data_IF_225321224756
#
_entry.id   IF_225321224756
#
_cell.length_a   1.000
_cell.length_b   1.000
_cell.length_c   1.000
_cell.angle_alpha   90.00
_cell.angle_beta   90.00
_cell.angle_gamma   90.00
#
_symmetry.space_group_name_H-M   'P 1'
#
loop_
_entity.id
_entity.type
_entity.pdbx_description
1 polymer ?
#
# COMPACT_ATOMS: atom_id res chain seq x y z
N UNK A 1 8.37 -10.15 0.39
CA UNK A 1 8.41 -8.70 1.23
C UNK A 1 7.02 -9.04 1.13
N UNK A 2 6.04 -8.21 2.73
CA UNK A 2 4.65 -7.74 1.79
C UNK A 2 4.12 -6.35 1.96
N UNK A 3 3.24 -6.12 0.86
CA UNK A 3 2.97 -4.62 0.35
C UNK A 3 2.04 -4.22 0.96
N UNK A 4 1.56 -2.92 1.37
CA UNK A 4 0.22 -2.61 1.59
C UNK A 4 0.50 -1.66 0.93
N UNK A 5 -1.18 -1.74 0.31
CA UNK A 5 -1.64 -0.74 -0.65
C UNK A 5 -3.33 -0.08 -0.33
N UNK A 6 -3.12 0.91 -0.28
CA UNK A 6 -4.11 2.14 -0.36
C UNK A 6 -4.36 3.19 -1.15
N UNK A 7 -5.98 3.34 -1.58
CA UNK A 7 -5.89 4.30 -2.08
C UNK A 7 -7.56 5.59 -2.12
N UNK A 8 -7.52 6.59 -2.10
CA UNK A 8 -8.35 7.57 -1.74
C UNK A 8 -9.03 7.10 -3.28
N UNK A 9 -10.76 7.48 -2.92
CA UNK A 9 -11.33 7.41 -4.19
C UNK A 9 -11.07 7.77 -5.71
N UNK A 10 -10.47 9.05 -5.37
CA UNK A 10 -10.50 9.20 -6.58
C UNK A 10 -8.89 8.78 -7.34
N UNK A 11 -8.01 8.10 -6.64
CA UNK A 11 -7.03 7.04 -7.20
C UNK A 11 -7.26 6.02 -6.85
N UNK A 12 -8.58 5.29 -6.36
CA UNK A 12 -8.24 3.90 -6.84
C UNK A 12 -8.23 3.50 -8.39
N UNK A 13 -8.41 3.87 -9.37
CA UNK A 13 -8.09 3.99 -10.65
C UNK A 13 -6.89 3.82 -11.12
N UNK A 14 -6.30 4.51 -10.56
CA UNK A 14 -4.77 4.93 -10.61
C UNK A 14 -3.70 3.64 -10.15
N UNK A 15 -4.41 3.37 -8.91
CA UNK A 15 -4.10 2.80 -7.87
C UNK A 15 -4.04 0.49 -8.96
N UNK A 16 -5.36 0.54 -9.51
CA UNK A 16 -5.74 -0.27 -10.47
C UNK A 16 -4.55 -0.37 -11.40
N UNK A 17 -4.15 0.93 -12.11
CA UNK A 17 -3.65 0.87 -13.00
C UNK A 17 -2.07 0.62 -12.84
N UNK A 18 -1.82 1.04 -12.19
CA UNK A 18 -0.41 0.57 -11.42
C UNK A 18 0.11 -1.35 -10.93
N UNK A 19 -1.36 -1.24 -10.24
CA UNK A 19 -0.89 -2.82 -10.55
C UNK A 19 -1.48 -3.66 -11.60
N UNK A 20 -2.28 -3.37 -12.68
CA UNK A 20 -1.62 -3.98 -13.78
C UNK A 20 -0.40 -3.90 -14.85
N UNK A 21 0.46 -2.77 -14.04
CA UNK A 21 1.01 -2.13 -14.94
C UNK A 21 2.71 -3.19 -14.19
N UNK A 22 2.57 -3.43 -13.19
CA UNK A 22 3.33 -4.04 -12.36
C UNK A 22 3.16 -5.47 -11.85
N UNK A 23 1.88 -5.96 -12.45
CA UNK A 23 1.61 -7.60 -11.64
C UNK A 23 2.99 -8.27 -11.84
N UNK A 24 3.96 -8.45 -12.77
CA UNK A 24 5.00 -9.17 -12.78
C UNK A 24 5.57 -8.83 -11.74
N UNK A 25 6.02 -7.90 -10.70
CA UNK A 25 6.32 -7.59 -9.48
C UNK A 25 5.98 -8.29 -8.49
N UNK A 26 4.60 -7.72 -8.13
CA UNK A 26 3.61 -7.67 -7.40
C UNK A 26 3.64 -9.09 -7.00
N UNK A 27 3.42 -10.06 -8.25
CA UNK A 27 2.72 -11.90 -8.34
C UNK A 27 3.20 -11.94 -7.09
N UNK A 28 5.15 -11.82 -7.17
CA UNK A 28 6.08 -12.40 -6.07
C UNK A 28 5.89 -12.02 -4.56
N UNK A 29 4.57 -11.25 -4.35
CA UNK A 29 5.07 -10.31 -2.85
C UNK A 29 3.47 -10.55 -2.36
N UNK A 30 3.28 -11.43 -0.64
CA UNK A 30 2.11 -10.63 -0.30
C UNK A 30 1.28 -9.80 -0.24
N UNK A 31 0.47 -9.44 -0.62
CA UNK A 31 -0.51 -7.96 -1.15
C UNK A 31 -1.09 -7.58 0.24
N UNK A 32 -1.65 -6.42 0.56
CA UNK A 32 -2.37 -6.58 1.48
C UNK A 32 -3.58 -5.08 1.19
N UNK A 33 -4.70 -5.04 1.57
CA UNK A 33 -5.28 -3.53 1.24
C UNK A 33 -6.66 -3.28 1.98
N UNK A 34 -6.89 -2.56 2.22
CA UNK A 34 -8.32 -2.18 2.77
C UNK A 34 -9.41 -2.55 1.35
N UNK A 35 -10.53 -2.87 2.05
CA UNK A 35 -11.50 -3.77 1.34
C UNK A 35 -11.86 -3.19 -0.37
N UNK A 36 -12.40 -2.01 -0.24
CA UNK A 36 -12.37 -1.47 -1.48
C UNK A 36 -11.52 -1.71 -2.68
N UNK A 37 -10.32 -0.84 -1.69
CA UNK A 37 -8.57 -0.82 -2.62
C UNK A 37 -8.60 -2.40 -3.50
N UNK A 38 -8.61 -3.10 -2.40
CA UNK A 38 -8.21 -4.80 -2.58
C UNK A 38 -9.00 -5.05 -3.57
N UNK A 39 -10.56 -5.29 -3.47
CA UNK A 39 -11.60 -5.83 -4.28
C UNK A 39 -11.15 -5.31 -5.54
N UNK A 40 -10.99 -4.10 -6.01
CA UNK A 40 -10.86 -3.28 -7.25
C UNK A 40 -9.48 -3.81 -8.21
N UNK A 41 -8.69 -4.01 -7.14
CA UNK A 41 -7.15 -4.66 -7.99
C UNK A 41 -7.97 -6.06 -7.89
N UNK A 42 -7.89 -6.81 -6.91
CA UNK A 42 -8.24 -8.08 -7.54
C UNK A 42 -9.33 -8.30 -9.19
N UNK A 43 -10.15 -7.43 -8.72
CA UNK A 43 -10.86 -7.77 -10.12
C UNK A 43 -10.07 -7.42 -11.85
N UNK A 44 -9.47 -6.69 -11.39
CA UNK A 44 -8.64 -6.31 -13.08
C UNK A 44 -7.33 -6.88 -12.83
N UNK A 45 -6.58 -7.22 -12.19
CA UNK A 45 -5.29 -8.39 -11.96
C UNK A 45 -5.30 -9.34 -11.53
N UNK A 46 -6.40 -10.13 -11.10
CA UNK A 46 -6.26 -11.42 -10.33
C UNK A 46 -5.31 -11.84 -9.47
N UNK A 47 -4.48 -11.00 -8.78
CA UNK A 47 -3.66 -10.91 -7.58
C UNK A 47 -4.50 -11.65 -6.78
N UNK A 48 -4.01 -12.25 -5.69
CA UNK A 48 -4.48 -12.63 -4.00
C UNK A 48 -3.90 -11.43 -3.65
N UNK A 49 -5.00 -10.68 -2.81
CA UNK A 49 -5.04 -9.84 -1.37
C UNK A 49 -5.66 -10.18 -0.34
N UNK A 50 -4.83 -9.89 0.66
CA UNK A 50 -5.53 -9.86 1.91
C UNK A 50 -6.39 -8.60 2.24
N UNK A 51 -7.42 -8.51 2.43
CA UNK A 51 -8.56 -7.42 2.54
C UNK A 51 -8.37 -6.96 3.88
N UNK A 52 -8.40 -6.16 4.34
CA UNK A 52 -8.85 -5.46 5.85
C UNK A 52 -9.87 -4.85 5.67
N UNK A 53 -10.55 -4.09 6.83
CA UNK A 53 -11.49 -3.71 6.52
C UNK A 53 -12.48 -2.76 5.80
N UNK A 54 -12.99 -1.76 5.30
CA UNK A 54 -12.77 -0.39 4.54
C UNK A 54 -12.20 0.55 5.80
N UNK A 55 -11.27 1.92 5.02
CA UNK A 55 -10.53 2.29 5.95
C UNK A 55 -10.95 3.45 7.03
N UNK A 56 -12.61 3.30 6.78
CA UNK A 56 -13.17 4.55 7.25
C UNK A 56 -13.87 3.69 8.63
N UNK A 57 -13.91 2.50 8.79
CA UNK A 57 -14.15 1.34 9.27
C UNK A 57 -13.30 0.34 10.24
N UNK A 58 -12.27 0.94 10.56
CA UNK A 58 -11.03 0.24 11.34
C UNK A 58 -9.63 -0.53 10.01
N UNK A 59 -9.80 -0.63 8.84
CA UNK A 59 -8.89 -1.30 8.14
C UNK A 59 -7.79 -0.59 7.90
N UNK A 60 -7.75 0.72 8.79
CA UNK A 60 -6.10 2.11 8.75
C UNK A 60 -5.67 1.35 9.66
N UNK A 61 -5.97 1.43 10.96
CA UNK A 61 -5.89 1.24 11.79
C UNK A 61 -5.16 -0.20 11.77
N UNK A 62 -6.11 -2.06 11.28
CA UNK A 62 -5.39 -2.84 10.81
C UNK A 62 -4.68 -2.80 10.16
N UNK A 63 -4.01 -2.06 9.43
CA UNK A 63 -2.65 -2.01 8.61
C UNK A 63 -1.87 -1.07 9.30
N UNK A 64 -1.60 0.04 9.87
CA UNK A 64 -1.14 0.28 10.89
C UNK A 64 -0.49 -0.80 11.60
N UNK A 65 -1.45 -1.55 12.61
CA UNK A 65 -0.96 -2.50 13.71
C UNK A 65 0.12 -3.69 12.75
N UNK A 66 0.02 -3.32 11.60
CA UNK A 66 0.93 -4.80 10.95
C UNK A 66 2.04 -4.15 10.37
N UNK A 67 2.37 -2.50 10.42
CA UNK A 67 3.54 -1.84 10.43
C UNK A 67 4.56 -1.58 11.55
N UNK A 68 3.32 -1.26 12.36
CA UNK A 68 4.28 -1.53 14.16
C UNK A 68 4.67 -2.79 14.72
N UNK A 69 3.85 -4.32 13.91
CA UNK A 69 4.82 -5.26 14.14
C UNK A 69 5.18 -6.09 13.17
N UNK A 70 5.80 -4.77 12.33
CA UNK A 70 6.69 -5.19 11.00
C UNK A 70 6.54 -6.36 10.19
N UNK A 71 5.46 -6.33 9.98
CA UNK A 71 4.42 -7.57 9.15
C UNK A 71 4.34 -6.94 7.77
N UNK A 72 4.34 -5.61 7.43
CA UNK A 72 4.53 -4.48 6.38
C UNK A 72 6.05 -4.11 5.86
N UNK A 73 6.80 -4.25 5.11
CA UNK A 73 8.00 -4.36 4.16
C UNK A 73 7.82 -2.79 3.18
N UNK A 74 6.51 -2.94 2.51
CA UNK A 74 6.44 -1.32 1.85
C UNK A 74 5.35 -0.93 1.72
N UNK A 75 4.90 -0.15 1.91
CA UNK A 75 3.87 1.03 1.76
C UNK A 75 3.19 1.70 0.86
N UNK A 76 2.43 1.56 -0.05
CA UNK A 76 1.88 2.28 -1.08
C UNK A 76 0.43 3.26 -0.33
N UNK A 77 -0.04 4.63 -0.58
CA UNK A 77 -0.80 4.93 -0.67
C UNK A 77 -0.72 6.29 -1.56
N UNK A 78 -2.02 5.94 -2.48
CA UNK A 78 -2.19 7.05 -3.34
C UNK A 78 -3.42 8.20 -3.13
N UNK A 79 -2.86 9.38 -2.59
CA UNK A 79 -3.62 9.89 -1.69
C UNK A 79 -4.34 11.05 -2.70
N UNK A 80 -5.31 11.77 -2.65
CA UNK A 80 -6.09 12.72 -3.42
C UNK A 80 -5.71 14.14 -2.43
N UNK A 81 -4.83 14.94 -2.82
CA UNK A 81 -4.47 16.29 -2.30
C UNK A 81 -5.00 17.36 -2.26
N UNK A 82 -6.30 17.60 -3.20
CA UNK A 82 -7.10 18.78 -3.08
C UNK A 82 -8.34 18.66 -2.57
N UNK A 83 -8.71 17.38 -2.75
CA UNK A 83 -10.20 16.96 -2.17
C UNK A 83 -10.65 15.82 -1.34
N UNK A 84 -9.64 15.78 -0.63
CA UNK A 84 -9.84 14.17 0.61
C UNK A 84 -11.18 14.37 0.94
N UNK A 85 -12.31 13.19 1.03
CA UNK A 85 -13.59 13.25 1.76
C UNK A 85 -13.25 13.13 2.84
N UNK A 86 -15.00 13.38 3.43
CA UNK A 86 -14.87 13.80 5.11
C UNK A 86 -14.72 12.23 5.45
N UNK A 87 -15.32 11.38 5.02
CA UNK A 87 -14.83 9.77 5.26
C UNK A 87 -13.44 9.01 5.29
N UNK A 88 -12.99 9.96 4.11
CA UNK A 88 -11.20 9.41 3.75
C UNK A 88 -10.40 9.99 5.22
N UNK A 89 -9.59 8.66 5.77
CA UNK A 89 -9.10 8.44 6.57
C UNK A 89 -7.96 9.75 6.66
N UNK A 90 -7.52 10.45 7.80
CA UNK A 90 -6.25 11.33 8.04
C UNK A 90 -5.07 10.48 7.90
N UNK A 91 -4.43 11.32 6.50
CA UNK A 91 -3.17 10.76 6.15
C UNK A 91 -2.09 10.69 7.22
N UNK A 92 -2.29 11.21 7.85
CA UNK A 92 -0.93 11.67 8.74
C UNK A 92 -0.44 10.50 9.54
N UNK A 93 -1.39 9.61 10.59
CA UNK A 93 -1.52 8.65 10.99
C UNK A 93 -0.52 7.67 10.61
N UNK A 94 -0.91 7.20 9.57
CA UNK A 94 -0.35 5.88 9.32
C UNK A 94 0.95 5.72 8.24
N UNK A 95 1.29 7.26 7.61
CA UNK A 95 2.66 7.67 6.85
C UNK A 95 3.62 7.71 8.13
N UNK A 96 3.32 8.46 9.61
CA UNK A 96 4.09 8.84 10.47
C UNK A 96 4.35 7.05 11.19
N UNK A 97 3.65 6.15 10.99
CA UNK A 97 3.91 4.84 11.36
C UNK A 97 4.98 4.34 10.77
N UNK A 98 4.87 4.88 9.23
CA UNK A 98 5.86 4.01 8.02
C UNK A 98 7.29 4.63 8.97
N UNK A 99 7.25 6.48 8.78
CA UNK A 99 8.73 7.08 8.78
C UNK A 99 9.24 6.72 11.01
N UNK A 100 7.95 6.35 11.85
CA UNK A 100 8.43 5.43 12.67
C UNK A 100 9.12 4.21 13.04
N UNK A 101 8.88 3.11 12.28
CA UNK A 101 9.55 2.00 11.67
C UNK A 101 10.07 1.88 10.50
N UNK A 102 10.17 2.65 9.93
CA UNK A 102 11.60 3.06 8.98
C UNK A 102 10.66 1.83 7.42
N UNK A 103 9.38 1.95 7.08
CA UNK A 103 9.18 1.19 6.13
C UNK A 103 9.45 2.17 5.24
N UNK A 104 9.71 1.70 3.96
CA UNK A 104 9.55 2.28 2.91
C UNK A 104 8.69 2.42 2.44
N UNK A 105 8.10 3.98 2.00
CA UNK A 105 6.58 4.56 1.87
C UNK A 105 6.42 5.10 0.10
N UNK A 106 5.40 5.15 -0.69
CA UNK A 106 5.06 5.69 -1.23
C UNK A 106 3.65 6.24 -1.24
N UNK A 107 3.66 7.89 -1.29
CA UNK A 107 2.46 8.71 -1.52
C UNK A 107 1.68 9.22 -2.60
N UNK A 108 2.65 9.29 -3.34
CA UNK A 108 2.21 9.25 -5.11
C UNK A 108 2.90 8.18 -6.03
N UNK A 109 2.29 8.51 -7.49
CA UNK A 109 2.88 7.22 -7.97
C UNK A 109 4.47 7.24 -8.81
N UNK A 110 4.94 8.61 -8.86
CA UNK A 110 6.29 8.89 -9.34
C UNK A 110 7.31 8.12 -8.06
N UNK A 111 7.14 8.20 -6.83
CA UNK A 111 7.27 7.32 -5.88
C UNK A 111 7.23 5.96 -5.85
N UNK A 112 6.12 5.42 -5.77
CA UNK A 112 5.85 4.02 -6.41
C UNK A 112 6.10 3.90 -7.07
N UNK A 113 6.39 4.19 -8.48
CA UNK A 113 7.27 3.51 -9.42
C UNK A 113 8.67 3.34 -9.17
N UNK A 114 9.35 3.97 -8.57
CA UNK A 114 11.07 3.84 -7.96
C UNK A 114 11.19 2.79 -6.73
N UNK A 115 10.02 2.42 -5.97
CA UNK A 115 10.20 1.59 -4.43
C UNK A 115 9.99 0.05 -5.55
N UNK A 116 8.75 0.22 -6.37
CA UNK A 116 8.19 -1.34 -7.02
C UNK A 116 9.80 -1.68 -7.62
N UNK A 117 10.00 -0.99 -8.83
CA UNK A 117 11.60 -1.09 -9.69
C UNK A 117 12.38 -1.53 -8.58
N UNK A 118 12.80 -0.53 -7.31
CA UNK A 118 13.63 -0.73 -6.71
C UNK A 118 13.47 -2.30 -5.86
N UNK A 119 12.24 -2.70 -5.48
CA UNK A 119 11.89 -3.82 -4.73
C UNK A 119 12.48 -5.05 -5.68
N UNK A 120 11.88 -4.98 -7.59
CA UNK A 120 12.34 -6.30 -8.05
C UNK A 120 13.88 -6.42 -8.11
N UNK A 121 14.69 -4.93 -8.25
CA UNK A 121 16.51 -5.08 -8.25
C UNK A 121 16.64 -5.68 -6.85
N UNK A 122 15.92 -5.57 -5.34
CA UNK A 122 16.49 -6.30 -4.38
C UNK A 122 17.17 -5.03 -3.64
N UNK A 123 16.80 -3.55 -3.63
CA UNK A 123 17.51 -2.77 -3.46
C UNK A 123 16.82 -2.27 -2.07
N UNK A 124 15.41 -3.36 -1.96
CA UNK A 124 15.18 -3.14 -0.63
C UNK A 124 15.20 -4.11 0.66
N UNK A 125 15.90 -5.44 0.30
CA UNK A 125 16.03 -6.90 0.92
C UNK A 125 16.47 -6.48 2.02
N UNK A 126 17.46 -5.34 2.56
CA UNK A 126 18.06 -4.80 4.03
C UNK A 126 16.66 -4.91 5.19
N UNK A 127 15.57 -4.82 4.44
CA UNK A 127 14.01 -4.90 5.00
C UNK A 127 14.23 -6.72 5.54
N UNK A 128 14.69 -7.48 5.32
CA UNK A 128 14.80 -9.13 5.76
C UNK A 128 15.80 -8.74 7.26
N UNK A 129 16.71 -8.25 7.29
CA UNK A 129 17.55 -8.35 7.68
C UNK A 129 17.12 -7.64 9.57
N UNK A 130 16.14 -6.79 8.74
CA UNK A 130 15.50 -5.83 10.14
C UNK A 130 14.23 -6.99 11.27
N UNK A 131 13.77 -8.12 10.50
CA UNK A 131 12.76 -9.01 10.99
C UNK A 131 13.13 -9.60 12.23
#
# INVERSE_FOLDING_TARGET
>A
MNIGLIAHDAKKKLMQNFCIAYRGILSKHSLYATETTGALIESVTNLNIHKFLPGHLGGIQQLSSQIESNQIDLFIFFRDPLTPRSHEPSVSDIVKMCDMYNIPAATNIATAEALILALDRGDLDWREMYK
#
